data_IF_321318896559
#
_entry.id   IF_321318896559
#
_cell.length_a   1.000
_cell.length_b   1.000
_cell.length_c   1.000
_cell.angle_alpha   90.00
_cell.angle_beta   90.00
_cell.angle_gamma   90.00
#
_symmetry.space_group_name_H-M   'P 1'
#
loop_
_entity.id
_entity.type
_entity.pdbx_description
1 polymer ?
#
# COMPACT_ATOMS: atom_id res chain seq x y z
N UNK A 1 -4.78 -11.54 -5.92
CA UNK A 1 -3.20 -10.50 -6.31
C UNK A 1 -3.13 -9.04 -6.34
N UNK A 2 -2.29 -7.80 -6.05
CA UNK A 2 -2.08 -7.02 -6.74
C UNK A 2 -1.08 -7.23 -7.28
N UNK A 3 -1.18 -6.67 -8.59
CA UNK A 3 -0.29 -6.75 -9.53
C UNK A 3 1.13 -5.52 -9.41
N UNK A 4 2.32 -5.61 -10.18
CA UNK A 4 3.77 -4.18 -9.77
C UNK A 4 2.65 -2.97 -10.05
N UNK A 5 3.00 -1.82 -9.38
CA UNK A 5 2.41 -0.42 -9.51
C UNK A 5 2.96 0.22 -10.77
N UNK A 6 2.54 0.78 -11.70
CA UNK A 6 2.08 1.50 -12.59
C UNK A 6 3.09 2.84 -12.08
N UNK A 7 3.99 3.51 -12.22
CA UNK A 7 4.02 5.23 -12.04
C UNK A 7 3.38 6.00 -12.70
N UNK A 8 3.06 6.82 -12.29
CA UNK A 8 2.26 8.23 -12.53
C UNK A 8 3.22 8.87 -14.02
N UNK A 9 4.50 8.77 -13.50
CA UNK A 9 4.97 9.35 -14.73
C UNK A 9 5.46 8.94 -15.66
N UNK A 10 5.17 7.13 -15.69
CA UNK A 10 5.39 6.37 -17.09
C UNK A 10 3.84 6.30 -17.92
N UNK A 11 2.71 6.53 -16.76
CA UNK A 11 1.20 7.15 -17.77
C UNK A 11 1.07 8.31 -18.64
N UNK A 12 1.90 9.25 -17.66
CA UNK A 12 2.47 10.70 -18.16
C UNK A 12 2.97 10.73 -19.40
N UNK A 13 4.22 9.72 -19.30
CA UNK A 13 5.19 9.86 -20.53
C UNK A 13 4.36 9.62 -22.08
N UNK A 14 3.29 8.46 -21.88
CA UNK A 14 2.23 8.13 -22.82
C UNK A 14 1.71 8.81 -23.15
N UNK A 15 0.77 9.88 -22.51
CA UNK A 15 -0.25 10.86 -22.82
C UNK A 15 0.67 12.00 -23.75
N UNK A 16 1.70 12.38 -23.01
CA UNK A 16 1.78 13.73 -23.22
C UNK A 16 2.60 12.96 -24.96
N UNK A 17 3.48 11.48 -25.03
CA UNK A 17 3.49 11.52 -26.95
C UNK A 17 2.25 11.59 -27.36
N UNK A 18 1.17 11.10 -26.97
CA UNK A 18 0.03 11.04 -27.86
C UNK A 18 -0.22 12.28 -28.15
N UNK A 19 -0.56 12.97 -27.23
CA UNK A 19 -0.78 14.85 -27.52
C UNK A 19 0.57 15.41 -28.43
N UNK A 20 1.26 14.89 -28.10
CA UNK A 20 3.01 15.34 -29.32
C UNK A 20 2.72 15.01 -30.31
N UNK A 21 2.43 13.76 -30.69
CA UNK A 21 1.55 12.93 -32.34
C UNK A 21 0.73 13.95 -32.78
N UNK A 22 -0.17 14.63 -32.11
CA UNK A 22 -1.09 15.04 -32.27
C UNK A 22 -1.34 16.83 -32.41
N UNK A 23 -0.02 17.27 -31.87
CA UNK A 23 0.59 18.83 -32.05
C UNK A 23 2.30 18.76 -32.13
N UNK A 24 2.42 19.62 -33.53
CA UNK A 24 3.77 19.88 -34.22
C UNK A 24 4.61 20.54 -33.24
N UNK A 25 4.42 20.62 -31.95
CA UNK A 25 4.91 21.59 -30.60
C UNK A 25 5.74 21.50 -29.53
N UNK A 26 6.40 20.29 -29.40
CA UNK A 26 7.07 19.56 -28.48
C UNK A 26 8.73 19.71 -28.51
N UNK A 27 9.40 20.02 -27.38
CA UNK A 27 10.23 20.13 -26.94
C UNK A 27 11.30 18.68 -27.42
N UNK A 28 12.55 18.88 -28.22
CA UNK A 28 13.45 17.32 -28.18
C UNK A 28 13.59 16.37 -27.11
N UNK A 29 14.24 17.65 -26.33
CA UNK A 29 14.96 17.23 -25.45
C UNK A 29 13.97 16.40 -23.79
N UNK A 30 12.74 17.03 -24.04
CA UNK A 30 12.16 16.38 -22.71
C UNK A 30 11.42 14.93 -23.87
N UNK A 31 11.47 13.85 -25.04
CA UNK A 31 11.21 13.64 -25.67
C UNK A 31 12.30 12.44 -25.13
N UNK A 32 13.59 12.57 -25.09
CA UNK A 32 15.02 11.78 -25.13
C UNK A 32 14.80 11.56 -24.04
N UNK A 33 14.52 12.89 -22.82
CA UNK A 33 14.39 12.38 -21.74
C UNK A 33 13.80 11.37 -21.09
N UNK A 34 12.77 11.13 -21.60
CA UNK A 34 11.37 9.82 -21.26
C UNK A 34 11.82 8.74 -21.64
N UNK A 35 12.61 8.89 -22.90
CA UNK A 35 13.13 7.91 -23.91
C UNK A 35 13.88 6.93 -23.40
N UNK A 36 15.35 7.80 -22.75
CA UNK A 36 16.00 7.35 -22.03
C UNK A 36 15.72 6.79 -20.60
N UNK A 37 14.41 7.14 -20.10
CA UNK A 37 14.22 6.34 -18.71
C UNK A 37 13.15 5.44 -18.89
N UNK A 38 12.99 4.99 -20.52
CA UNK A 38 12.49 3.77 -20.73
C UNK A 38 10.67 3.83 -20.07
N UNK A 39 10.37 4.90 -20.02
CA UNK A 39 8.78 4.96 -19.58
C UNK A 39 7.79 5.27 -21.22
N UNK A 40 8.24 4.92 -22.24
CA UNK A 40 7.24 5.00 -23.37
C UNK A 40 6.62 3.00 -23.29
N UNK A 41 5.25 4.01 -23.44
CA UNK A 41 4.54 2.72 -24.22
C UNK A 41 4.11 1.33 -22.97
N UNK A 42 4.89 2.11 -21.52
CA UNK A 42 4.24 1.04 -20.31
C UNK A 42 2.81 0.68 -19.93
N UNK A 43 2.00 1.80 -20.42
CA UNK A 43 0.38 2.08 -20.29
C UNK A 43 -0.62 0.67 -20.97
N UNK A 44 -0.08 0.51 -21.98
CA UNK A 44 -1.19 -0.43 -22.94
C UNK A 44 -0.80 -1.48 -22.35
N UNK A 45 1.24 -1.85 -22.22
CA UNK A 45 1.46 -2.91 -21.72
C UNK A 45 0.80 -3.72 -20.32
N UNK A 46 0.75 -2.44 -19.23
CA UNK A 46 0.36 -3.20 -17.85
C UNK A 46 -1.28 -3.21 -18.07
N UNK A 47 -2.59 -2.70 -19.10
CA UNK A 47 -3.68 -2.85 -18.84
C UNK A 47 -4.02 -4.24 -19.83
N UNK A 48 -2.81 -4.63 -20.96
CA UNK A 48 -2.48 -6.19 -21.17
C UNK A 48 -2.39 -7.19 -20.30
N UNK A 49 -1.36 -7.04 -19.02
CA UNK A 49 -1.36 -7.34 -17.91
C UNK A 49 -1.98 -7.61 -17.05
N UNK A 50 -3.10 -6.65 -17.00
CA UNK A 50 -4.63 -6.61 -15.98
C UNK A 50 -5.26 -7.95 -16.65
N UNK A 51 -5.66 -7.67 -18.32
CA UNK A 51 -6.41 -8.72 -18.84
C UNK A 51 -6.11 -9.87 -18.75
N UNK A 52 -5.10 -10.03 -18.73
CA UNK A 52 -4.31 -11.73 -19.31
C UNK A 52 -4.24 -12.38 -17.42
N UNK A 53 -4.17 -11.26 -16.59
CA UNK A 53 -4.13 -11.71 -15.37
C UNK A 53 -5.68 -12.20 -14.89
N UNK A 54 -6.85 -11.46 -15.40
CA UNK A 54 -8.23 -12.09 -15.21
C UNK A 54 -8.53 -12.90 -15.65
N UNK A 55 -7.93 -13.35 -17.13
CA UNK A 55 -8.01 -14.71 -17.82
C UNK A 55 -7.52 -15.91 -17.50
N UNK A 56 -6.46 -15.36 -16.03
CA UNK A 56 -5.54 -16.50 -15.44
C UNK A 56 -5.67 -17.03 -14.06
N UNK A 57 -6.58 -16.44 -13.69
CA UNK A 57 -7.14 -16.69 -12.34
C UNK A 57 -8.53 -16.37 -11.99
N UNK A 58 -9.45 -17.36 -11.32
CA UNK A 58 -10.62 -16.91 -10.70
C UNK A 58 -10.50 -15.83 -9.41
N UNK A 59 -9.38 -15.38 -8.83
CA UNK A 59 -9.21 -14.98 -7.48
C UNK A 59 -9.53 -12.89 -8.27
N UNK A 60 -9.50 -12.09 -7.13
CA UNK A 60 -9.43 -10.80 -7.62
C UNK A 60 -8.10 -9.95 -7.58
N UNK A 61 -8.01 -9.63 -8.60
CA UNK A 61 -6.71 -8.63 -9.43
C UNK A 61 -7.22 -7.72 -9.25
N UNK A 62 -5.86 -6.97 -8.51
CA UNK A 62 -5.79 -5.36 -7.93
C UNK A 62 -4.85 -4.93 -8.77
N UNK A 63 -5.00 -3.82 -9.82
CA UNK A 63 -4.28 -3.06 -10.03
C UNK A 63 -3.50 -1.71 -9.02
N UNK A 64 -2.08 -1.45 -9.37
CA UNK A 64 -2.04 -0.48 -8.57
C UNK A 64 -0.85 0.30 -9.31
N UNK A 65 -1.42 1.73 -8.86
CA UNK A 65 -0.71 2.91 -9.45
C UNK A 65 -0.33 3.76 -8.41
N UNK A 66 1.27 3.77 -8.40
CA UNK A 66 2.43 4.65 -7.88
C UNK A 66 2.41 6.21 -8.14
N UNK A 67 1.35 7.25 -7.52
CA UNK A 67 1.38 8.37 -8.06
C UNK A 67 1.65 9.56 -6.59
N UNK A 68 2.14 10.43 -7.13
CA UNK A 68 2.05 11.53 -6.39
C UNK A 68 1.17 13.17 -6.42
N UNK A 69 0.35 13.04 -7.28
CA UNK A 69 -0.19 14.23 -7.73
C UNK A 69 -1.92 13.80 -8.07
N UNK A 70 -2.73 14.48 -8.50
CA UNK A 70 -4.05 14.17 -8.85
C UNK A 70 -4.44 14.90 -10.82
N UNK A 71 -3.10 14.81 -11.11
CA UNK A 71 -2.89 15.16 -12.52
C UNK A 71 -3.77 14.28 -13.42
N UNK A 72 -3.35 14.34 -14.43
CA UNK A 72 -4.33 13.77 -15.88
C UNK A 72 -4.00 12.47 -15.91
N UNK A 73 -3.12 11.66 -15.23
CA UNK A 73 -2.91 10.32 -14.78
C UNK A 73 -4.31 9.77 -14.19
N UNK A 74 -4.77 10.26 -13.67
CA UNK A 74 -6.02 9.85 -13.23
C UNK A 74 -7.76 9.33 -13.93
N UNK A 75 -7.93 10.11 -14.88
CA UNK A 75 -8.41 9.53 -16.04
C UNK A 75 -8.18 7.66 -16.51
N UNK A 76 -6.91 7.57 -16.53
CA UNK A 76 -6.22 5.87 -16.74
C UNK A 76 -6.67 4.97 -15.76
N UNK A 77 -7.09 5.46 -14.83
CA UNK A 77 -8.27 4.82 -13.52
C UNK A 77 -8.97 3.74 -14.61
N UNK A 78 -10.09 4.60 -15.40
CA UNK A 78 -10.99 4.20 -16.03
C UNK A 78 -10.69 3.12 -16.86
N UNK A 79 -9.44 2.91 -17.68
CA UNK A 79 -8.96 1.86 -18.37
C UNK A 79 -8.54 1.05 -17.98
N UNK A 80 -8.01 0.95 -16.09
CA UNK A 80 -8.03 0.27 -15.33
C UNK A 80 -9.28 -0.40 -15.14
N UNK A 81 -10.05 0.08 -14.89
CA UNK A 81 -11.49 -0.46 -14.42
C UNK A 81 -12.22 -1.03 -15.69
N UNK A 82 -11.77 -0.47 -17.37
CA UNK A 82 -12.66 -1.30 -17.71
C UNK A 82 -12.36 -2.30 -18.68
N UNK A 83 -10.46 -2.66 -18.19
CA UNK A 83 -10.01 -3.90 -18.86
C UNK A 83 -10.11 -5.04 -17.48
N UNK A 84 -11.07 -4.73 -16.48
CA UNK A 84 -11.64 -5.51 -15.58
C UNK A 84 -11.25 -5.80 -14.49
N UNK A 85 -9.88 -4.93 -14.09
CA UNK A 85 -9.84 -4.90 -12.33
C UNK A 85 -10.73 -4.94 -11.58
N UNK A 86 -10.43 -5.65 -10.47
CA UNK A 86 -11.53 -5.64 -9.29
C UNK A 86 -11.66 -4.58 -8.61
N UNK A 87 -10.41 -4.26 -8.10
CA UNK A 87 -10.10 -3.15 -7.31
C UNK A 87 -8.34 -2.04 -7.82
N UNK A 88 -8.45 -0.95 -7.26
CA UNK A 88 -7.17 0.11 -7.20
C UNK A 88 -6.40 0.32 -6.35
N UNK A 89 -5.31 0.05 -5.96
CA UNK A 89 -4.70 0.07 -5.14
C UNK A 89 -3.90 1.63 -5.63
N UNK A 90 -3.89 2.87 -4.80
CA UNK A 90 -3.04 4.02 -5.07
C UNK A 90 -1.79 3.74 -4.04
N UNK A 91 -0.76 3.77 -4.28
CA UNK A 91 0.47 3.55 -3.86
C UNK A 91 1.28 4.88 -3.86
N UNK A 92 0.43 5.95 -2.47
CA UNK A 92 0.69 7.61 -2.52
C UNK A 92 1.86 7.67 -1.98
N UNK A 93 3.13 8.33 -2.77
CA UNK A 93 4.50 8.15 -2.32
C UNK A 93 4.69 9.39 -2.00
N UNK A 94 3.95 10.27 -1.26
CA UNK A 94 4.72 11.48 -1.08
C UNK A 94 5.48 11.71 -0.03
N UNK A 95 6.59 12.28 -0.62
CA UNK A 95 8.43 12.74 0.29
C UNK A 95 8.26 14.20 0.75
N UNK A 96 7.90 15.07 1.21
CA UNK A 96 7.69 16.18 1.39
C UNK A 96 9.46 16.29 1.88
N UNK A 97 9.86 17.63 1.29
CA UNK A 97 11.25 17.74 1.66
C UNK A 97 11.62 18.92 1.55
N UNK A 98 10.77 19.88 1.43
CA UNK A 98 10.34 21.81 1.58
C UNK A 98 9.97 21.78 3.14
N UNK A 99 10.42 22.65 4.11
CA UNK A 99 10.63 22.94 5.44
C UNK A 99 8.97 23.51 5.32
N UNK A 100 8.44 25.04 4.44
CA UNK A 100 7.56 25.42 4.66
C UNK A 100 6.73 25.07 3.95
N UNK A 101 6.18 23.59 3.47
CA UNK A 101 5.13 23.00 3.32
C UNK A 101 4.40 22.77 4.53
N UNK A 102 3.10 22.90 4.53
CA UNK A 102 2.20 22.79 5.64
C UNK A 102 1.32 21.30 5.51
N UNK A 103 1.57 20.52 6.67
CA UNK A 103 1.34 19.25 6.98
C UNK A 103 0.36 18.91 6.44
N UNK A 104 -0.61 20.09 6.75
CA UNK A 104 -1.97 19.92 6.23
C UNK A 104 -2.48 19.87 4.54
N UNK A 105 -1.39 20.84 3.97
CA UNK A 105 -2.05 20.48 2.45
C UNK A 105 -0.81 19.45 2.22
N UNK A 106 -0.03 18.56 2.70
CA UNK A 106 -0.14 17.51 2.20
C UNK A 106 -0.88 16.43 2.40
N UNK A 107 -1.53 16.32 3.50
CA UNK A 107 -2.73 15.60 4.05
C UNK A 107 -3.88 15.97 2.70
N UNK A 108 -4.05 17.08 2.42
CA UNK A 108 -5.23 17.49 1.62
C UNK A 108 -4.86 16.87 0.09
N UNK A 109 -3.79 17.07 0.03
CA UNK A 109 -3.49 16.41 -1.40
C UNK A 109 -3.25 14.96 -1.46
N UNK A 110 -3.10 13.80 -0.65
CA UNK A 110 -3.58 12.56 -0.43
C UNK A 110 -5.41 12.26 -0.44
N UNK A 111 -5.76 13.21 0.24
CA UNK A 111 -7.42 13.21 0.29
C UNK A 111 -7.64 13.47 -0.78
N UNK A 112 -7.17 14.44 -2.01
CA UNK A 112 -8.11 14.87 -3.60
C UNK A 112 -7.72 13.84 -4.32
N UNK A 113 -6.53 13.26 -4.18
CA UNK A 113 -6.15 11.99 -5.24
C UNK A 113 -7.15 10.76 -5.38
N UNK A 114 -7.02 10.81 -3.80
CA UNK A 114 -8.41 9.61 -3.46
C UNK A 114 -10.04 10.20 -4.26
N UNK A 115 -10.06 11.39 -4.19
CA UNK A 115 -11.25 11.84 -4.52
C UNK A 115 -11.87 11.63 -5.95
N UNK A 116 -10.72 12.16 -6.57
CA UNK A 116 -10.60 12.46 -7.78
C UNK A 116 -10.72 11.31 -8.85
N UNK A 117 -9.57 10.36 -8.27
CA UNK A 117 -9.84 8.81 -8.65
C UNK A 117 -11.24 8.24 -8.26
N UNK A 118 -11.61 8.26 -7.34
CA UNK A 118 -12.86 7.34 -6.41
C UNK A 118 -14.03 7.98 -7.67
N UNK A 119 -13.95 9.32 -8.08
CA UNK A 119 -14.80 9.70 -8.77
C UNK A 119 -14.98 9.42 -10.71
N UNK A 120 -14.30 8.84 -10.80
CA UNK A 120 -13.64 8.59 -12.16
C UNK A 120 -14.42 6.95 -12.56
N UNK A 121 -14.09 6.57 -11.05
CA UNK A 121 -14.36 4.46 -11.35
C UNK A 121 -15.28 4.39 -9.75
N UNK A 122 -15.90 3.31 -10.19
CA UNK A 122 -16.93 2.39 -9.72
C UNK A 122 -16.20 1.32 -8.76
N UNK A 123 -15.33 0.81 -9.17
CA UNK A 123 -14.32 -0.26 -8.41
C UNK A 123 -13.92 0.13 -6.92
N UNK A 124 -13.65 -0.50 -6.06
CA UNK A 124 -13.26 -0.40 -4.68
C UNK A 124 -11.60 0.25 -4.85
N UNK A 125 -11.44 1.33 -4.14
CA UNK A 125 -9.94 2.06 -4.16
C UNK A 125 -9.43 1.72 -2.87
N UNK A 126 -8.23 0.91 -2.95
CA UNK A 126 -7.22 0.96 -1.17
C UNK A 126 -6.10 2.26 -1.66
N UNK A 127 -5.58 3.19 -0.54
CA UNK A 127 -4.86 3.98 -0.16
C UNK A 127 -3.50 3.29 0.46
N UNK A 128 -2.42 2.97 -0.45
CA UNK A 128 -1.02 2.58 0.28
C UNK A 128 -0.58 3.97 0.58
N UNK A 129 -0.01 3.71 1.21
CA UNK A 129 0.79 4.93 2.50
C UNK A 129 2.02 4.61 3.18
N UNK A 130 2.80 5.59 3.22
CA UNK A 130 4.03 5.37 4.01
C UNK A 130 3.40 5.90 5.76
N UNK A 131 4.65 5.57 6.89
CA UNK A 131 3.89 5.92 8.39
C UNK A 131 4.43 7.12 8.75
N UNK A 132 4.51 8.48 8.25
CA UNK A 132 4.85 9.39 8.64
C UNK A 132 3.73 10.55 8.78
N UNK A 133 2.81 10.20 9.51
CA UNK A 133 1.87 11.13 9.84
C UNK A 133 1.81 10.97 11.34
N UNK A 134 1.55 12.67 11.93
CA UNK A 134 1.65 13.16 13.35
C UNK A 134 0.50 12.39 13.65
N UNK A 135 -0.89 12.33 13.13
CA UNK A 135 -2.13 11.67 13.70
C UNK A 135 -2.62 10.65 12.54
N UNK A 136 -2.03 9.76 12.55
CA UNK A 136 -2.53 8.35 11.39
C UNK A 136 -4.00 8.12 11.33
N UNK A 137 -4.89 8.34 12.88
CA UNK A 137 -6.34 7.82 12.74
C UNK A 137 -7.26 9.42 12.30
N UNK A 138 -6.33 10.14 12.51
CA UNK A 138 -7.43 11.43 11.59
C UNK A 138 -6.74 11.81 9.43
N UNK A 139 -5.45 10.75 9.64
CA UNK A 139 -5.29 10.96 8.30
C UNK A 139 -5.99 9.54 7.65
N UNK A 140 -6.21 8.15 8.01
CA UNK A 140 -7.23 7.55 8.10
C UNK A 140 -8.34 7.69 7.51
N UNK A 141 -8.97 8.80 8.82
CA UNK A 141 -10.51 9.29 8.79
C UNK A 141 -10.72 10.30 7.46
N UNK A 142 -9.54 10.89 7.08
CA UNK A 142 -9.64 12.13 6.05
C UNK A 142 -9.74 10.90 4.73
N UNK A 143 -8.38 10.05 4.25
CA UNK A 143 -8.84 9.18 3.20
C UNK A 143 -10.03 7.96 3.23
N UNK A 144 -10.62 7.83 4.16
CA UNK A 144 -12.24 7.30 4.00
C UNK A 144 -13.05 8.57 3.62
N UNK A 145 -13.07 9.21 4.17
CA UNK A 145 -14.26 10.60 3.76
C UNK A 145 -13.96 10.83 2.24
N UNK A 146 -12.80 10.74 1.97
CA UNK A 146 -12.46 10.81 0.02
C UNK A 146 -12.78 9.64 -0.46
N UNK A 147 -12.97 8.97 0.22
CA UNK A 147 -13.60 7.62 -0.90
C UNK A 147 -12.96 6.10 -0.79
N UNK A 148 -11.72 6.24 -0.06
CA UNK A 148 -11.14 4.84 0.24
C UNK A 148 -11.77 3.46 0.52
N UNK A 149 -12.10 2.64 0.15
CA UNK A 149 -12.49 1.43 0.69
C UNK A 149 -11.38 0.53 1.82
N UNK A 150 -9.91 0.57 1.45
CA UNK A 150 -8.93 -0.22 2.07
C UNK A 150 -8.16 0.85 2.55
N UNK A 151 -7.39 0.47 3.41
CA UNK A 151 -6.16 1.25 3.33
C UNK A 151 -4.74 0.08 3.99
N UNK A 152 -3.68 -0.03 3.00
CA UNK A 152 -2.57 -0.75 2.84
C UNK A 152 -1.27 0.48 3.78
N UNK A 153 -1.10 -0.99 4.91
CA UNK A 153 -0.42 -0.14 5.90
C UNK A 153 0.98 -1.23 6.05
N UNK A 154 2.01 -0.97 5.71
CA UNK A 154 2.34 0.76 5.01
C UNK A 154 3.09 0.01 3.46
N UNK A 155 3.63 1.78 3.08
CA UNK A 155 4.49 1.24 1.90
C UNK A 155 5.57 1.31 2.49
N UNK A 156 6.65 0.21 2.01
CA UNK A 156 8.39 0.25 2.28
C UNK A 156 9.24 1.12 1.28
N UNK A 157 9.19 2.92 1.79
CA UNK A 157 10.25 3.10 1.24
C UNK A 157 11.61 2.56 1.26
N UNK A 158 12.07 3.06 0.55
CA UNK A 158 13.71 2.96 0.19
C UNK A 158 14.44 3.04 1.30
N UNK A 159 15.35 1.76 1.73
CA UNK A 159 15.95 1.91 3.23
C UNK A 159 17.66 2.69 2.81
N UNK A 160 17.84 4.02 2.59
CA UNK A 160 19.23 4.12 2.21
C UNK A 160 20.48 3.55 3.11
N UNK A 161 21.11 3.19 2.87
CA UNK A 161 22.44 3.10 3.11
C UNK A 161 23.94 3.50 2.46
N UNK A 162 25.27 4.39 2.83
CA UNK A 162 26.38 5.00 2.56
C UNK A 162 27.62 4.12 2.98
N UNK A 163 27.81 4.02 1.34
CA UNK A 163 28.89 3.33 1.47
C UNK A 163 30.28 4.33 1.58
N UNK A 164 30.74 4.11 3.09
CA UNK A 164 31.92 5.27 3.51
C UNK A 164 33.35 5.33 2.67
N UNK A 165 33.46 4.35 1.54
CA UNK A 165 34.72 3.93 0.82
C UNK A 165 34.18 5.35 -0.72
N UNK A 166 33.02 5.06 -1.49
CA UNK A 166 32.64 5.86 -2.46
C UNK A 166 31.76 6.82 -2.08
N UNK A 167 31.33 7.05 -0.59
CA UNK A 167 30.64 8.42 -0.57
C UNK A 167 29.30 8.20 -1.32
N UNK A 168 28.36 7.35 -1.73
CA UNK A 168 27.86 7.09 -2.02
C UNK A 168 26.67 6.38 -1.67
N UNK A 169 25.46 6.57 -2.30
CA UNK A 169 24.02 6.33 -1.11
C UNK A 169 24.01 4.67 -2.04
N UNK A 170 23.51 3.94 -1.31
CA UNK A 170 23.33 2.12 -1.66
C UNK A 170 21.83 2.15 -0.93
N UNK A 171 21.55 1.05 -2.06
CA UNK A 171 20.29 0.35 -1.96
C UNK A 171 20.53 -0.95 -1.05
N UNK A 172 21.17 -1.52 0.14
CA UNK A 172 21.62 -2.62 0.24
C UNK A 172 19.99 -3.30 1.01
N UNK A 173 19.31 -2.97 1.31
CA UNK A 173 18.23 -3.68 2.19
C UNK A 173 16.99 -3.61 1.67
N UNK A 174 17.17 -4.48 -0.03
CA UNK A 174 15.78 -4.43 -0.67
C UNK A 174 14.79 -4.66 -0.43
N UNK A 175 14.97 -5.61 0.58
CA UNK A 175 13.60 -7.02 1.00
C UNK A 175 13.57 -6.66 2.82
N UNK A 176 12.32 -6.56 2.62
CA UNK A 176 11.90 -6.05 4.57
C UNK A 176 12.79 -7.52 5.04
N UNK A 177 12.90 -7.32 6.94
CA UNK A 177 12.93 -7.85 7.85
C UNK A 177 11.64 -8.17 8.62
N UNK A 178 11.34 -9.32 9.17
CA UNK A 178 10.33 -9.76 9.78
C UNK A 178 10.10 -8.75 11.44
N UNK A 179 11.13 -8.17 11.94
CA UNK A 179 10.98 -6.67 12.65
C UNK A 179 10.50 -5.37 12.56
N UNK A 180 10.19 -5.56 11.00
CA UNK A 180 9.58 -4.04 10.35
C UNK A 180 7.85 -4.48 10.78
N UNK A 181 7.35 -5.38 11.09
CA UNK A 181 5.67 -5.61 10.51
C UNK A 181 5.55 -4.78 12.33
N UNK A 182 5.76 -4.32 13.09
CA UNK A 182 6.00 -3.84 14.45
C UNK A 182 4.93 -2.61 13.85
N UNK A 183 5.38 -1.83 13.25
CA UNK A 183 4.84 -0.65 12.67
C UNK A 183 3.33 -1.22 12.19
N UNK A 184 3.55 -1.69 11.24
CA UNK A 184 2.05 -2.54 10.51
C UNK A 184 1.07 -2.76 11.44
N UNK A 185 1.21 -3.58 12.24
CA UNK A 185 0.61 -4.08 13.29
C UNK A 185 0.05 -3.50 14.73
N UNK A 186 0.54 -2.62 15.02
CA UNK A 186 0.63 -1.32 16.18
C UNK A 186 -0.52 -0.06 15.33
N UNK A 187 -0.34 0.05 14.20
CA UNK A 187 -1.34 0.97 12.98
C UNK A 187 -2.87 0.29 13.22
N UNK A 188 -2.52 -1.12 12.30
CA UNK A 188 -3.70 -1.97 12.33
C UNK A 188 -4.55 -1.79 13.53
N UNK A 189 -3.96 -2.16 14.23
CA UNK A 189 -4.42 -2.33 15.93
C UNK A 189 -5.50 -1.23 16.45
N UNK A 190 -4.70 0.17 16.08
CA UNK A 190 -4.99 1.01 16.39
C UNK A 190 -6.40 1.80 15.58
N UNK A 191 -5.93 1.76 14.38
CA UNK A 191 -7.23 1.57 13.08
C UNK A 191 -8.48 1.13 13.46
N UNK A 192 -8.64 -0.59 13.74
CA UNK A 192 -9.77 -0.89 13.31
C UNK A 192 -11.04 -0.86 13.77
N UNK A 193 -11.17 0.23 15.02
CA UNK A 193 -12.12 0.56 15.01
C UNK A 193 -12.17 2.18 14.35
N UNK A 194 -11.55 2.60 14.09
CA UNK A 194 -11.88 4.19 13.39
C UNK A 194 -12.09 4.64 11.55
N UNK A 195 -11.50 3.32 11.70
CA UNK A 195 -11.28 3.64 10.07
C UNK A 195 -12.53 3.37 9.22
N UNK A 196 -13.17 1.84 9.55
CA UNK A 196 -14.16 1.60 9.55
C UNK A 196 -14.13 0.95 7.39
N UNK A 197 -13.32 1.02 7.20
CA UNK A 197 -12.78 -0.60 5.61
C UNK A 197 -11.84 -1.07 6.44
N UNK A 198 -11.54 -1.50 4.92
CA UNK A 198 -10.72 -2.68 4.79
C UNK A 198 -8.67 -2.23 5.47
N UNK A 199 -8.57 -2.89 6.69
CA UNK A 199 -7.12 -2.86 6.94
C UNK A 199 -6.27 -4.20 6.31
N UNK A 200 -5.09 -3.91 5.09
CA UNK A 200 -4.10 -4.37 5.51
C UNK A 200 -2.73 -4.14 5.61
N UNK A 201 -2.42 -5.27 6.64
CA UNK A 201 -0.81 -5.40 7.13
C UNK A 201 -0.20 -5.71 5.92
N UNK A 202 1.05 -5.11 6.04
CA UNK A 202 2.23 -4.67 4.85
C UNK A 202 3.95 -4.52 5.87
N UNK A 203 5.09 -5.29 4.79
CA UNK A 203 6.03 -5.13 5.38
C UNK A 203 6.14 -5.83 6.80
N UNK A 204 7.13 -6.34 6.53
CA UNK A 204 8.11 -7.67 7.61
C UNK A 204 6.73 -8.90 7.91
N UNK A 205 6.05 -9.20 7.22
CA UNK A 205 5.42 -10.64 6.85
C UNK A 205 5.91 -12.11 6.35
N UNK A 206 6.19 -12.43 6.94
CA UNK A 206 7.96 -13.38 6.50
C UNK A 206 6.58 -14.96 7.06
N UNK A 207 5.85 -14.96 7.72
CA UNK A 207 5.85 -16.69 8.25
C UNK A 207 3.88 -16.58 8.12
N UNK A 208 3.43 -17.65 8.82
CA UNK A 208 1.86 -17.64 9.30
C UNK A 208 1.88 -17.02 10.47
N UNK A 209 2.72 -17.27 11.55
CA UNK A 209 2.54 -15.96 13.12
C UNK A 209 2.57 -14.85 13.00
N UNK A 210 3.13 -14.32 11.81
CA UNK A 210 3.16 -13.11 11.13
C UNK A 210 1.63 -12.28 11.23
N UNK A 211 1.04 -13.62 10.03
CA UNK A 211 -0.39 -13.32 9.52
C UNK A 211 -1.60 -13.65 10.88
N UNK A 212 -1.31 -14.48 11.34
CA UNK A 212 -2.02 -14.58 12.84
C UNK A 212 -1.90 -13.43 13.45
N UNK A 213 -1.09 -12.22 13.66
CA UNK A 213 -1.22 -11.46 14.47
C UNK A 213 -1.63 -10.37 13.56
N UNK A 214 -1.12 -10.00 12.65
CA UNK A 214 -1.73 -8.65 11.99
C UNK A 214 -3.44 -9.15 11.95
N UNK A 215 -4.02 -10.26 11.67
CA UNK A 215 -5.49 -10.58 11.60
C UNK A 215 -6.16 -10.02 13.41
N UNK A 216 -5.29 -10.43 14.08
CA UNK A 216 -5.64 -10.54 15.74
C UNK A 216 -5.37 -9.36 15.93
N UNK A 217 -4.42 -7.99 15.18
CA UNK A 217 -4.73 -6.77 15.50
C UNK A 217 -6.03 -6.26 14.63
N UNK A 218 -6.29 -6.43 13.50
CA UNK A 218 -7.25 -6.12 13.01
C UNK A 218 -7.44 -6.02 11.51
N UNK A 219 -6.37 -6.63 10.90
CA UNK A 219 -6.21 -6.85 9.18
C UNK A 219 -7.49 -7.50 8.79
N UNK A 220 -7.65 -6.85 7.90
CA UNK A 220 -8.62 -7.77 7.00
C UNK A 220 -8.00 -8.46 6.08
N UNK A 221 -6.73 -8.21 5.26
CA UNK A 221 -5.67 -8.89 4.77
C UNK A 221 -3.89 -8.49 4.83
N UNK A 222 -3.72 -9.71 4.63
CA UNK A 222 -1.76 -9.04 4.43
C UNK A 222 -1.55 -9.43 3.06
N UNK A 223 -0.46 -7.82 2.84
CA UNK A 223 0.38 -8.34 1.44
C UNK A 223 1.69 -8.63 1.65
N UNK A 224 1.97 -9.74 1.05
CA UNK A 224 3.62 -10.38 1.07
C UNK A 224 4.23 -9.96 -0.27
N UNK A 225 5.37 -9.75 0.03
CA UNK A 225 6.53 -9.31 -1.46
C UNK A 225 7.55 -10.21 -1.19
N UNK A 226 8.34 -9.07 0.28
CA UNK A 226 10.06 -9.73 0.29
C UNK A 226 9.79 -11.30 0.84
N UNK A 227 8.94 -11.66 1.04
CA UNK A 227 9.08 -12.97 1.53
C UNK A 227 8.70 -14.00 0.46
N UNK A 228 8.07 -13.67 -1.14
CA UNK A 228 7.61 -14.63 -1.84
C UNK A 228 9.20 -14.68 -2.38
N UNK A 229 9.66 -13.30 -2.70
CA UNK A 229 11.14 -13.37 -3.33
C UNK A 229 11.94 -14.25 -3.12
N UNK A 230 12.16 -14.47 -1.47
CA UNK A 230 13.27 -15.44 -0.29
C UNK A 230 12.93 -16.15 -0.88
N UNK A 231 11.46 -16.45 -0.41
CA UNK A 231 11.01 -17.76 -0.21
C UNK A 231 10.33 -18.74 -1.00
N UNK A 232 9.99 -18.26 -2.13
CA UNK A 232 9.33 -18.53 -3.05
C UNK A 232 7.82 -18.60 -3.39
N UNK A 233 6.84 -18.88 -4.18
CA UNK A 233 5.50 -18.45 -3.96
C UNK A 233 5.11 -19.70 -2.94
N UNK A 234 5.72 -20.78 -2.95
CA UNK A 234 5.33 -21.88 -1.69
C UNK A 234 4.93 -21.35 -0.58
N UNK A 235 5.46 -20.19 -0.36
CA UNK A 235 5.30 -19.51 1.00
C UNK A 235 4.55 -19.25 1.31
N UNK A 236 3.34 -19.14 0.25
CA UNK A 236 2.00 -18.65 0.89
C UNK A 236 1.05 -19.77 1.22
N UNK A 237 0.95 -20.96 0.92
CA UNK A 237 0.58 -22.40 0.79
C UNK A 237 0.93 -22.59 2.41
N UNK A 238 2.49 -22.48 2.99
CA UNK A 238 3.00 -22.93 4.44
C UNK A 238 2.16 -21.60 5.27
N UNK A 239 1.87 -20.34 4.87
CA UNK A 239 1.49 -19.23 5.78
C UNK A 239 -0.28 -19.62 6.04
N UNK A 240 -0.94 -20.47 5.01
CA UNK A 240 -2.01 -20.85 5.01
C UNK A 240 -2.40 -21.67 5.63
N UNK A 241 -1.31 -23.18 5.73
CA UNK A 241 -1.62 -24.55 6.46
C UNK A 241 -1.49 -23.78 8.01
N UNK A 242 -0.27 -22.66 8.42
CA UNK A 242 -0.50 -22.19 9.53
C UNK A 242 -1.48 -21.72 10.44
N UNK A 243 -1.83 -20.66 9.33
CA UNK A 243 -3.31 -20.09 9.95
C UNK A 243 -4.36 -21.42 9.97
N UNK A 244 -4.83 -21.78 9.30
CA UNK A 244 -5.85 -23.03 9.48
C UNK A 244 -5.55 -23.66 10.76
N UNK A 245 -4.30 -24.65 10.80
CA UNK A 245 -4.03 -25.32 12.25
C UNK A 245 -3.86 -24.44 13.18
N UNK A 246 -3.68 -22.98 13.48
CA UNK A 246 -4.05 -22.04 14.13
C UNK A 246 -5.78 -21.90 14.64
N UNK A 247 -6.19 -21.55 13.87
CA UNK A 247 -7.61 -21.36 13.56
C UNK A 247 -8.45 -22.59 14.68
N UNK A 248 -8.44 -24.09 13.77
CA UNK A 248 -8.82 -25.32 14.70
C UNK A 248 -7.87 -25.55 16.32
N UNK A 249 -6.43 -24.92 16.48
CA UNK A 249 -6.27 -25.22 17.59
C UNK A 249 -7.23 -24.75 18.68
N UNK A 250 -7.82 -23.34 18.23
CA UNK A 250 -8.02 -22.72 18.75
C UNK A 250 -9.35 -22.36 18.47
N UNK A 251 -9.97 -23.21 18.36
CA UNK A 251 -11.42 -23.28 18.18
C UNK A 251 -12.31 -22.11 16.73
N UNK A 252 -11.83 -21.35 16.22
CA UNK A 252 -12.13 -20.99 15.30
C UNK A 252 -12.57 -21.58 14.11
N UNK A 253 -13.65 -21.08 13.15
CA UNK A 253 -14.50 -21.37 12.32
C UNK A 253 -13.72 -20.22 11.32
N UNK A 254 -14.41 -19.08 11.55
CA UNK A 254 -13.93 -18.09 10.77
C UNK A 254 -13.21 -17.21 11.10
N UNK A 255 -12.38 -16.54 10.36
CA UNK A 255 -11.53 -15.22 10.43
C UNK A 255 -11.84 -13.97 11.35
N UNK A 256 -13.38 -13.71 10.84
CA UNK A 256 -13.91 -12.65 11.92
C UNK A 256 -14.58 -12.99 13.10
N UNK A 257 -14.60 -14.35 13.81
CA UNK A 257 -14.47 -14.80 14.87
C UNK A 257 -13.30 -14.31 15.75
N UNK A 258 -12.20 -13.78 15.35
CA UNK A 258 -11.03 -13.64 16.10
C UNK A 258 -10.28 -12.04 15.88
N UNK A 259 -10.70 -11.75 14.50
CA UNK A 259 -9.82 -10.48 13.91
C UNK A 259 -10.58 -9.03 15.28
N UNK A 260 -9.08 -8.44 14.98
CA UNK A 260 -9.01 -7.48 16.05
C UNK A 260 -9.24 -7.71 17.23
N UNK A 261 -9.62 -9.13 17.95
CA UNK A 261 -9.14 -9.56 19.26
C UNK A 261 -8.16 -8.60 20.05
N UNK A 262 -6.99 -8.12 19.50
CA UNK A 262 -5.89 -7.69 20.28
C UNK A 262 -6.15 -5.94 19.88
N UNK A 263 -6.90 -5.87 19.12
CA UNK A 263 -7.02 -4.46 18.97
C UNK A 263 -7.55 -3.55 20.38
N UNK A 264 -6.78 -1.77 19.69
CA UNK A 264 -7.39 -1.00 20.40
C UNK A 264 -8.78 -1.19 21.35
N UNK A 265 -9.52 -1.10 20.76
CA UNK A 265 -11.04 -1.79 20.93
C UNK A 265 -11.47 -2.31 21.70
N UNK A 266 -10.85 -3.13 21.91
CA UNK A 266 -11.04 -4.54 22.91
C UNK A 266 -10.20 -4.69 23.71
N UNK A 267 -9.08 -3.60 24.17
CA UNK A 267 -8.50 -3.17 25.30
C UNK A 267 -9.50 -3.07 26.57
N UNK A 268 -8.72 -2.89 27.28
CA UNK A 268 -9.38 -3.02 28.71
C UNK A 268 -9.80 -1.47 29.02
N UNK A 269 -8.92 -0.62 28.70
CA UNK A 269 -8.54 0.78 29.11
C UNK A 269 -8.45 1.16 27.47
N UNK A 270 -8.79 1.65 26.42
CA UNK A 270 -8.81 1.92 24.97
C UNK A 270 -7.59 3.17 24.82
N UNK A 271 -8.22 4.03 25.72
CA UNK A 271 -7.84 5.49 25.80
C UNK A 271 -6.23 5.28 26.43
N UNK A 272 -6.06 4.35 26.73
CA UNK A 272 -4.28 4.43 27.41
C UNK A 272 -3.65 2.92 27.11
N UNK A 273 -4.31 2.73 25.74
CA UNK A 273 -3.87 1.24 25.07
C UNK A 273 -2.12 1.54 24.54
N UNK A 274 -2.03 2.54 23.94
CA UNK A 274 -0.71 3.08 23.58
C UNK A 274 0.30 3.17 24.45
N UNK A 275 -0.24 3.88 25.24
CA UNK A 275 0.55 4.35 26.86
C UNK A 275 1.45 3.16 27.88
N UNK A 276 -0.35 1.80 27.79
CA UNK A 276 0.51 0.87 28.61
C UNK A 276 1.20 -0.34 27.79
N UNK A 277 1.27 -0.17 26.23
CA UNK A 277 1.86 -1.07 25.48
C UNK A 277 3.51 -0.16 25.86
N UNK A 278 3.88 1.09 25.61
CA UNK A 278 5.04 2.18 26.29
C UNK A 278 5.39 1.52 27.11
N UNK A 279 4.52 1.47 28.46
CA UNK A 279 5.23 1.51 29.56
C UNK A 279 5.71 -0.20 30.08
N UNK A 280 4.66 -1.01 29.31
CA UNK A 280 5.52 -2.89 29.62
C UNK A 280 6.69 -2.94 29.18
N UNK A 281 6.95 -2.05 27.61
CA UNK A 281 7.97 -2.31 26.75
C UNK A 281 9.57 -1.80 27.91
N UNK A 282 9.53 -0.87 28.11
CA UNK A 282 10.32 -0.10 29.25
C UNK A 282 10.39 -0.62 30.57
N UNK A 283 9.62 -0.94 31.36
CA UNK A 283 9.56 -1.23 32.58
C UNK A 283 9.95 -3.10 32.66
N UNK A 284 9.12 -3.67 31.66
CA UNK A 284 9.22 -5.24 32.05
C UNK A 284 8.42 -5.45 32.98
N UNK A 285 7.12 -4.93 32.76
CA UNK A 285 6.36 -5.53 33.96
C UNK A 285 5.30 -6.09 32.81
N UNK A 286 5.25 -7.64 32.52
CA UNK A 286 3.90 -8.06 32.19
C UNK A 286 2.43 -7.80 32.71
#
# INVERSE_FOLDING_TARGET
VVLTSMFEEQILADVNKLEFESSAKAHPEEIDYLRQMGMSQKSDEYLKVIEKSKEAVDIPVIASVNCISDSSWTDYAKYIEAVGADALELNIALMPKDPKEDPKDIEKRIYKIIEVVKHNINIPVAAKIGPYFTSMTRVAEGMRKSGASGLVLFNRFYQPDIDIDTFEFQSKNRYSSPGEMSHSLRSVAILFETFGGSLIGNSGIHDGEAVVKQLLAGASAVELCSTLYINGLGQIEIMLSFLEKWMRKNGYRDIDEFRGKISQKNALQPEYFERQQYIRALVGVD
#
